data_IF_344493804667
#
_entry.id   IF_344493804667
#
_cell.length_a   1.000
_cell.length_b   1.000
_cell.length_c   1.000
_cell.angle_alpha   90.00
_cell.angle_beta   90.00
_cell.angle_gamma   90.00
#
_symmetry.space_group_name_H-M   'P 1'
#
loop_
_entity.id
_entity.type
_entity.pdbx_description
1 polymer ?
#
# COMPACT_ATOMS: atom_id res chain seq x y z
N UNK A 1 -3.36 -26.41 13.14
CA UNK A 1 -3.25 -25.12 12.45
C UNK A 1 -2.48 -24.96 13.02
N UNK A 2 -1.11 -24.86 12.26
CA UNK A 2 0.48 -24.11 13.11
C UNK A 2 0.28 -22.38 12.73
N UNK A 3 0.79 -21.95 13.52
CA UNK A 3 0.60 -20.58 13.47
C UNK A 3 2.17 -20.39 13.33
N UNK A 4 2.49 -19.32 12.13
CA UNK A 4 3.32 -19.14 11.83
C UNK A 4 3.72 -17.78 12.20
N UNK A 5 5.31 -17.87 12.75
CA UNK A 5 5.16 -16.95 14.01
C UNK A 5 6.25 -15.24 13.03
N UNK A 6 5.80 -13.69 13.16
CA UNK A 6 6.30 -12.86 12.59
C UNK A 6 7.71 -13.23 12.85
N UNK A 7 8.48 -13.06 11.73
CA UNK A 7 10.07 -13.02 11.58
C UNK A 7 10.88 -11.48 11.87
N UNK A 8 11.48 -12.13 12.79
CA UNK A 8 12.46 -10.63 13.04
C UNK A 8 13.62 -10.67 12.29
N UNK A 9 13.94 -9.15 11.76
CA UNK A 9 15.19 -9.19 10.95
C UNK A 9 16.99 -9.32 11.96
N UNK A 10 17.14 -10.09 11.58
CA UNK A 10 18.49 -10.19 12.54
C UNK A 10 19.76 -9.24 11.65
N UNK A 11 20.31 -8.73 12.71
CA UNK A 11 20.95 -7.37 12.67
C UNK A 11 22.85 -7.88 12.42
N UNK A 12 22.93 -8.10 11.20
CA UNK A 12 23.90 -7.72 10.12
C UNK A 12 24.66 -6.40 9.89
N UNK A 13 26.11 -6.02 10.02
CA UNK A 13 26.54 -4.96 9.84
C UNK A 13 25.93 -4.49 8.17
N UNK A 14 25.17 -3.65 7.95
CA UNK A 14 24.57 -3.12 6.59
C UNK A 14 26.08 -2.33 6.20
N UNK A 15 26.45 -2.33 4.85
CA UNK A 15 27.44 -1.37 4.21
C UNK A 15 26.76 0.12 4.26
N UNK A 16 27.63 1.14 4.57
CA UNK A 16 27.08 2.38 4.53
C UNK A 16 26.95 2.60 3.11
N UNK A 17 25.75 3.43 2.74
CA UNK A 17 25.05 3.89 2.01
C UNK A 17 25.90 4.91 1.44
N UNK A 18 26.24 5.02 0.20
CA UNK A 18 27.06 6.29 -0.60
C UNK A 18 26.60 7.28 -0.57
N UNK A 19 27.22 8.69 -0.64
CA UNK A 19 26.74 9.34 -0.33
C UNK A 19 25.52 10.06 -1.24
N UNK A 20 26.02 10.07 -2.76
CA UNK A 20 25.06 10.23 -3.51
C UNK A 20 23.67 9.37 -3.37
N UNK A 21 23.38 8.48 -3.03
CA UNK A 21 22.47 7.54 -2.74
C UNK A 21 21.43 7.91 -1.28
N UNK A 22 21.92 9.20 -0.83
CA UNK A 22 21.58 9.99 0.70
C UNK A 22 20.19 10.72 0.03
N UNK A 23 19.18 11.08 0.79
CA UNK A 23 18.30 11.97 0.64
C UNK A 23 18.05 13.07 1.83
N UNK A 24 17.27 13.68 1.58
CA UNK A 24 16.59 14.22 2.97
C UNK A 24 15.74 14.19 3.29
N UNK A 25 15.49 14.12 5.12
CA UNK A 25 14.27 13.24 5.40
C UNK A 25 13.37 14.62 4.89
N UNK A 26 11.95 13.86 4.92
CA UNK A 26 10.83 14.42 4.55
C UNK A 26 10.47 15.92 5.34
N UNK A 27 10.55 17.28 5.01
CA UNK A 27 9.68 17.85 6.72
C UNK A 27 9.25 19.39 5.17
N UNK A 28 7.92 19.04 5.89
CA UNK A 28 6.73 20.21 5.51
C UNK A 28 5.48 19.69 5.67
N UNK A 29 4.34 20.57 5.64
CA UNK A 29 3.39 20.23 6.19
C UNK A 29 2.16 19.60 4.97
N UNK A 30 3.01 19.59 4.06
CA UNK A 30 1.90 18.32 3.13
C UNK A 30 2.34 16.86 3.72
N UNK A 31 3.57 16.82 3.94
CA UNK A 31 3.93 15.70 4.53
C UNK A 31 3.28 15.18 5.61
N UNK A 32 3.06 15.94 7.00
CA UNK A 32 2.23 16.02 7.86
C UNK A 32 0.93 16.27 7.77
N UNK A 33 0.21 17.06 6.94
CA UNK A 33 -1.17 16.65 5.87
C UNK A 33 -1.46 15.26 6.16
N UNK A 34 -0.43 14.57 4.78
CA UNK A 34 -0.88 13.28 4.31
C UNK A 34 -0.96 12.05 5.38
N UNK A 35 0.38 12.13 6.22
CA UNK A 35 0.94 11.63 7.34
C UNK A 35 -0.69 11.33 8.21
N UNK A 36 -1.08 12.31 8.72
CA UNK A 36 -2.00 12.39 9.54
C UNK A 36 -3.32 11.96 8.97
N UNK A 37 -3.58 12.13 7.50
CA UNK A 37 -5.19 11.38 7.07
C UNK A 37 -4.77 9.84 7.00
N UNK A 38 -3.77 9.26 6.68
CA UNK A 38 -3.48 8.44 6.56
C UNK A 38 -3.64 7.62 7.92
N UNK A 39 -3.21 8.06 8.85
CA UNK A 39 -2.79 7.32 10.56
C UNK A 39 -4.08 7.58 10.53
N UNK A 40 -5.20 8.64 10.56
CA UNK A 40 -6.73 9.02 10.70
C UNK A 40 -7.85 7.81 10.59
N UNK A 41 -7.21 7.73 9.07
CA UNK A 41 -8.04 6.72 8.30
C UNK A 41 -7.55 5.52 8.93
N UNK A 42 -6.85 4.84 9.57
CA UNK A 42 -6.28 3.64 9.82
C UNK A 42 -6.02 2.68 8.29
N UNK A 43 -4.97 3.72 7.34
CA UNK A 43 -4.68 3.14 6.40
C UNK A 43 -3.24 2.94 6.28
N UNK A 44 -2.50 2.09 5.04
CA UNK A 44 -1.07 2.01 5.14
C UNK A 44 -0.99 2.22 3.71
N UNK A 45 0.32 2.80 3.41
CA UNK A 45 0.92 3.00 2.47
C UNK A 45 2.13 2.63 1.95
N UNK A 46 2.61 2.17 1.26
CA UNK A 46 3.87 1.77 0.69
C UNK A 46 5.60 2.71 0.85
N UNK A 47 4.59 3.96 0.85
CA UNK A 47 5.55 4.79 1.11
C UNK A 47 6.31 4.83 2.68
N UNK A 48 5.25 4.43 3.70
CA UNK A 48 5.41 4.41 5.12
C UNK A 48 6.29 2.44 4.89
N UNK A 49 5.49 1.66 4.59
CA UNK A 49 6.13 0.17 5.04
C UNK A 49 6.94 0.01 4.28
N UNK A 50 7.83 0.36 3.28
CA UNK A 50 9.00 0.20 2.19
C UNK A 50 9.98 1.25 2.90
N UNK A 51 9.71 2.21 3.33
CA UNK A 51 10.94 3.52 3.92
C UNK A 51 11.30 3.79 2.88
N UNK A 52 10.55 4.36 2.12
CA UNK A 52 10.47 4.98 0.49
C UNK A 52 11.09 6.45 1.11
N UNK A 53 13.06 6.84 0.13
CA UNK A 53 12.92 7.99 0.49
C UNK A 53 12.35 9.13 -0.01
N UNK A 54 11.46 8.79 -1.13
CA UNK A 54 11.16 9.81 -2.02
C UNK A 54 9.34 10.02 -1.22
N UNK A 55 9.20 10.01 -0.12
CA UNK A 55 7.74 10.05 0.00
C UNK A 55 7.59 12.03 0.13
N UNK A 56 8.27 12.45 0.54
CA UNK A 56 8.36 13.83 0.51
C UNK A 56 7.78 14.79 -0.67
N UNK A 57 8.56 14.32 -1.67
CA UNK A 57 8.76 14.80 -3.09
C UNK A 57 7.23 14.18 -3.64
N UNK A 58 7.27 12.82 -3.90
CA UNK A 58 5.99 12.33 -3.93
C UNK A 58 4.87 13.10 -3.69
N UNK A 59 4.48 13.32 -2.23
CA UNK A 59 3.34 13.83 -1.59
C UNK A 59 3.50 15.18 -1.44
N UNK A 60 4.49 16.02 -1.64
CA UNK A 60 4.49 17.16 -2.23
C UNK A 60 4.38 17.52 -4.20
N UNK A 61 3.87 16.50 -4.57
CA UNK A 61 3.72 16.78 -5.99
C UNK A 61 2.45 16.45 -5.69
N UNK A 62 1.49 16.12 -5.17
CA UNK A 62 0.03 15.31 -5.08
C UNK A 62 -0.35 13.78 -5.65
N UNK A 63 1.38 13.05 -5.23
CA UNK A 63 0.85 11.95 -5.44
C UNK A 63 1.31 10.84 -3.86
N UNK A 64 0.27 9.69 -4.00
CA UNK A 64 0.35 8.91 -3.10
C UNK A 64 -0.18 7.49 -3.39
N UNK A 65 1.12 6.38 -2.78
CA UNK A 65 0.70 4.92 -3.20
C UNK A 65 0.00 4.33 -2.14
N UNK A 66 -1.51 4.35 -1.61
CA UNK A 66 -2.00 3.82 -1.49
C UNK A 66 -1.75 2.14 -1.41
N UNK A 67 -1.67 1.34 0.07
CA UNK A 67 -0.95 -0.43 0.06
C UNK A 67 -2.28 -0.93 0.95
N UNK A 68 -3.00 -1.40 0.25
CA UNK A 68 -4.59 -2.06 0.51
C UNK A 68 -3.91 -3.60 1.12
N UNK A 69 -5.37 -3.91 1.94
CA UNK A 69 -5.15 -5.28 2.27
C UNK A 69 -4.67 -5.88 3.36
N UNK A 70 -4.13 -4.86 4.75
CA UNK A 70 -2.92 -4.18 5.41
C UNK A 70 -1.91 -4.66 5.08
N UNK A 71 -0.76 -4.43 6.34
CA UNK A 71 0.60 -4.18 5.78
C UNK A 71 1.49 -5.69 6.36
N UNK A 72 0.68 -6.92 6.43
CA UNK A 72 1.43 -8.17 6.33
C UNK A 72 1.27 -8.60 5.11
N UNK A 73 1.90 -9.44 4.65
CA UNK A 73 2.18 -10.09 3.04
C UNK A 73 2.36 -11.63 3.52
N UNK A 74 0.99 -12.39 2.62
CA UNK A 74 1.79 -13.73 2.95
C UNK A 74 2.84 -14.44 1.91
N UNK A 75 3.55 -13.54 1.73
CA UNK A 75 5.02 -13.88 1.19
C UNK A 75 5.95 -13.24 1.48
N UNK A 76 7.16 -13.94 1.00
CA UNK A 76 8.75 -13.34 2.02
C UNK A 76 9.41 -13.27 0.73
N UNK A 77 8.95 -12.07 0.15
CA UNK A 77 9.76 -11.87 -1.23
C UNK A 77 10.96 -11.08 -0.14
N UNK A 78 12.62 -11.55 -1.08
CA UNK A 78 13.74 -11.44 -0.22
C UNK A 78 14.36 -9.35 0.07
N UNK A 79 14.11 -8.90 -1.47
CA UNK A 79 13.76 -7.30 -1.30
C UNK A 79 12.85 -6.65 -0.75
N UNK A 80 11.88 -7.28 -0.28
CA UNK A 80 10.62 -6.41 0.23
C UNK A 80 10.05 -6.03 1.83
N UNK A 81 10.64 -5.28 2.16
CA UNK A 81 10.57 -4.94 3.71
C UNK A 81 9.08 -4.35 4.57
N UNK A 82 8.45 -5.29 3.75
CA UNK A 82 6.89 -4.80 4.04
C UNK A 82 6.70 -6.68 4.87
N UNK A 83 6.54 -6.47 6.22
CA UNK A 83 6.18 -8.11 7.46
C UNK A 83 5.65 -8.98 6.44
N UNK A 84 6.13 -10.05 6.73
CA UNK A 84 5.79 -11.37 6.41
C UNK A 84 4.94 -11.97 7.83
N UNK A 85 3.42 -12.78 6.63
CA UNK A 85 2.70 -13.24 7.94
C UNK A 85 1.53 -13.65 7.46
N UNK A 86 0.89 -14.48 8.55
CA UNK A 86 -1.14 -14.14 7.79
C UNK A 86 -1.27 -13.09 8.25
N UNK A 87 -2.50 -12.33 7.55
CA UNK A 87 -2.96 -11.09 8.14
C UNK A 87 -4.13 -11.98 8.86
N UNK A 88 -4.46 -11.09 10.20
CA UNK A 88 -5.74 -11.16 10.59
C UNK A 88 -7.09 -10.64 10.75
N UNK A 89 -7.03 -10.13 9.07
CA UNK A 89 -7.96 -9.10 9.01
C UNK A 89 -8.60 -9.01 7.40
N UNK A 90 -9.80 -8.78 7.55
CA UNK A 90 -10.11 -8.32 6.29
C UNK A 90 -11.55 -7.54 6.54
N UNK A 91 -11.17 -6.42 5.80
CA UNK A 91 -11.31 -5.19 6.71
C UNK A 91 -12.38 -4.79 5.43
N UNK A 92 -13.70 -4.88 4.60
CA UNK A 92 -14.78 -4.70 3.71
C UNK A 92 -14.67 -3.30 3.76
N UNK A 93 -14.79 -2.33 4.72
CA UNK A 93 -14.62 -1.02 4.51
C UNK A 93 -13.46 -0.16 4.16
N UNK A 94 -12.21 -0.61 4.02
CA UNK A 94 -11.00 -0.20 3.55
C UNK A 94 -11.35 0.41 2.08
N UNK A 95 -11.84 0.40 1.00
CA UNK A 95 -12.35 0.54 -0.02
C UNK A 95 -13.17 1.77 0.03
N UNK A 96 -14.04 2.28 0.83
CA UNK A 96 -14.63 3.62 1.26
C UNK A 96 -13.67 4.33 1.79
N UNK A 97 -13.04 4.23 2.89
CA UNK A 97 -11.64 4.69 3.66
C UNK A 97 -10.83 5.09 2.55
N UNK A 98 -10.16 4.52 1.61
CA UNK A 98 -9.28 4.73 0.72
C UNK A 98 -9.32 5.74 0.07
N UNK A 99 -10.86 6.03 -0.79
CA UNK A 99 -11.51 6.56 -1.36
C UNK A 99 -11.38 7.85 -1.05
N UNK A 100 -12.38 7.85 0.50
CA UNK A 100 -11.99 9.18 1.07
C UNK A 100 -10.59 9.66 1.55
N UNK A 101 -9.96 9.16 1.93
CA UNK A 101 -8.57 9.65 2.07
C UNK A 101 -7.76 10.36 0.69
N UNK A 102 -8.65 9.28 -0.60
CA UNK A 102 -7.47 9.92 -2.14
C UNK A 102 -8.57 11.64 -2.28
N UNK A 103 -9.89 11.88 -1.84
CA UNK A 103 -10.63 12.83 -1.82
C UNK A 103 -10.02 13.58 -1.06
N UNK A 104 -9.65 13.85 0.16
CA UNK A 104 -9.48 14.74 1.28
C UNK A 104 -7.93 15.28 1.24
N UNK A 105 -7.22 14.24 0.92
CA UNK A 105 -5.28 14.54 0.15
C UNK A 105 -5.42 15.81 -1.17
N UNK A 106 -7.07 15.55 -1.99
CA UNK A 106 -6.51 16.04 -3.22
C UNK A 106 -5.73 16.12 -4.05
N UNK A 107 -5.24 14.79 -4.11
CA UNK A 107 -4.01 13.96 -4.67
C UNK A 107 -4.41 13.92 -6.29
N UNK A 108 -3.66 14.68 -7.39
CA UNK A 108 -3.84 14.66 -8.49
C UNK A 108 -4.11 12.93 -9.20
N UNK A 109 -2.82 12.30 -8.69
CA UNK A 109 -2.10 11.02 -9.05
C UNK A 109 -2.17 9.73 -8.20
N UNK A 110 -3.53 9.02 -7.82
CA UNK A 110 -3.17 7.94 -7.17
C UNK A 110 -2.51 6.37 -7.33
N UNK A 111 -1.84 5.86 -6.87
CA UNK A 111 -1.45 4.68 -7.04
C UNK A 111 -1.90 3.79 -5.83
N UNK A 112 -2.35 2.63 -6.57
CA UNK A 112 -3.07 1.27 -5.67
C UNK A 112 -2.20 0.22 -5.88
N UNK A 113 -1.82 -0.45 -4.42
CA UNK A 113 -1.46 -1.66 -4.72
C UNK A 113 -1.83 -2.24 -3.42
N UNK A 114 -1.23 -3.49 -3.44
CA UNK A 114 -1.78 -4.38 -1.83
C UNK A 114 -0.62 -5.21 -1.49
N UNK A 115 -0.87 -6.08 -0.23
CA UNK A 115 -0.13 -7.29 0.60
C UNK A 115 -0.38 -8.35 -1.03
N UNK A 116 -0.12 -9.23 -1.19
CA UNK A 116 -0.66 -10.94 -1.30
C UNK A 116 -1.34 -11.37 -0.32
N UNK A 117 -2.71 -11.54 -0.30
CA UNK A 117 -3.62 -12.56 0.31
C UNK A 117 -3.72 -13.85 -0.04
N UNK A 118 -2.80 -14.97 -0.37
CA UNK A 118 -2.53 -16.04 -0.41
C UNK A 118 -3.30 -16.79 0.39
N UNK A 119 -3.94 -16.71 1.40
CA UNK A 119 -4.73 -17.35 2.49
C UNK A 119 -6.41 -17.05 1.70
N UNK A 120 -6.83 -15.93 1.12
CA UNK A 120 -7.88 -15.70 0.43
C UNK A 120 -8.40 -16.22 -0.78
N UNK A 121 -9.71 -17.01 -0.83
CA UNK A 121 -9.76 -18.01 -2.14
C UNK A 121 -10.17 -16.76 -2.89
N UNK A 122 -10.46 -15.40 -3.41
CA UNK A 122 -10.43 -14.45 -4.47
C UNK A 122 -8.99 -13.89 -4.61
N UNK A 123 -8.32 -13.93 -3.24
CA UNK A 123 -6.78 -13.27 -3.00
C UNK A 123 -6.87 -11.24 -2.85
N UNK A 124 -8.08 -11.65 -2.30
CA UNK A 124 -8.54 -10.29 -2.24
C UNK A 124 -9.05 -9.22 -3.43
N UNK A 125 -9.43 -10.36 -4.54
CA UNK A 125 -9.82 -9.47 -5.48
C UNK A 125 -10.96 -8.55 -5.54
N UNK A 126 -11.84 -8.64 -4.42
CA UNK A 126 -12.78 -7.70 -4.05
C UNK A 126 -12.88 -6.44 -3.51
N UNK A 127 -12.11 -6.72 -3.10
CA UNK A 127 -11.09 -5.20 -2.17
C UNK A 127 -10.72 -4.47 -3.19
N UNK A 128 -9.85 -4.96 -4.40
CA UNK A 128 -9.08 -4.27 -5.26
C UNK A 128 -9.98 -3.66 -6.17
N UNK A 129 -11.29 -4.45 -6.77
CA UNK A 129 -12.19 -3.78 -7.56
C UNK A 129 -12.74 -2.22 -6.44
N UNK A 130 -13.53 -2.86 -5.49
CA UNK A 130 -14.40 -2.21 -4.62
C UNK A 130 -13.46 -0.75 -4.52
N UNK A 131 -12.13 -0.80 -4.28
CA UNK A 131 -11.57 0.36 -4.06
C UNK A 131 -11.25 1.17 -5.40
N UNK A 132 -11.02 0.76 -6.69
CA UNK A 132 -10.91 1.31 -7.78
C UNK A 132 -12.25 1.80 -8.02
N UNK A 133 -13.54 1.21 -7.88
CA UNK A 133 -14.85 1.85 -8.10
C UNK A 133 -15.32 2.90 -7.29
N UNK A 134 -14.83 2.85 -5.62
CA UNK A 134 -14.80 3.81 -4.80
C UNK A 134 -14.21 5.12 -5.00
N UNK A 135 -12.89 4.91 -5.45
CA UNK A 135 -11.99 5.95 -6.07
C UNK A 135 -12.66 6.91 -7.05
N UNK A 136 -12.73 5.97 -8.13
CA UNK A 136 -13.38 6.59 -9.96
C UNK A 136 -15.27 7.44 -9.64
N UNK A 137 -15.62 7.01 -8.57
CA UNK A 137 -16.82 7.38 -7.68
C UNK A 137 -17.06 8.79 -7.30
N UNK A 138 -15.64 8.68 -6.12
CA UNK A 138 -15.70 9.57 -5.42
C UNK A 138 -14.81 10.77 -5.72
N UNK A 139 -13.92 10.79 -6.45
CA UNK A 139 -12.65 11.35 -7.07
C UNK A 139 -12.55 10.99 -8.77
N UNK A 140 -13.35 12.07 -9.54
CA UNK A 140 -13.62 11.70 -10.73
C UNK A 140 -12.21 12.04 -11.49
N UNK A 141 -11.66 13.12 -11.52
CA UNK A 141 -10.28 13.63 -12.15
C UNK A 141 -9.60 13.28 -11.71
N UNK A 142 -9.31 12.38 -10.36
CA UNK A 142 -7.87 12.09 -9.82
C UNK A 142 -7.38 10.57 -11.15
N UNK A 143 -6.36 10.68 -11.66
CA UNK A 143 -5.65 9.55 -12.40
C UNK A 143 -5.61 8.25 -11.63
N UNK A 144 -5.95 7.14 -11.88
CA UNK A 144 -5.28 5.72 -11.09
C UNK A 144 -4.55 5.02 -11.84
N UNK A 145 -3.25 4.64 -11.08
CA UNK A 145 -2.46 3.66 -11.31
C UNK A 145 -2.78 2.53 -10.43
N UNK A 146 -2.68 1.48 -10.69
CA UNK A 146 -2.58 -0.15 -9.86
C UNK A 146 -1.79 -1.02 -9.84
N UNK A 147 -0.82 -1.16 -9.06
CA UNK A 147 0.47 -2.64 -9.16
C UNK A 147 -0.51 -3.15 -7.94
N UNK A 148 -1.00 -4.38 -9.18
CA UNK A 148 -1.24 -6.03 -8.66
C UNK A 148 -0.63 -7.03 -8.27
N UNK A 149 -0.75 -7.68 -7.48
CA UNK A 149 0.05 -9.17 -7.29
C UNK A 149 -0.71 -10.17 -8.54
N UNK A 150 0.41 -11.21 -8.75
CA UNK A 150 -0.05 -12.06 -9.80
C UNK A 150 -0.98 -12.82 -9.81
N UNK A 151 -1.74 -12.72 -8.71
CA UNK A 151 -3.12 -13.61 -8.17
C UNK A 151 -2.48 -15.23 -8.35
N UNK A 152 -1.61 -15.58 -8.27
CA UNK A 152 -0.78 -16.78 -8.43
C UNK A 152 -2.03 -17.66 -9.49
N UNK A 153 -1.95 -16.98 -10.50
CA UNK A 153 -2.58 -16.94 -11.76
C UNK A 153 -3.87 -17.56 -11.68
N UNK A 154 -4.90 -16.87 -10.75
CA UNK A 154 -5.97 -17.21 -10.67
C UNK A 154 -7.00 -16.72 -11.44
N UNK A 155 -7.42 -16.45 -13.05
CA UNK A 155 -7.96 -15.81 -13.84
C UNK A 155 -8.96 -15.09 -13.55
N UNK A 156 -9.74 -16.08 -12.76
CA UNK A 156 -11.43 -15.30 -12.15
C UNK A 156 -10.45 -14.45 -10.94
N UNK A 157 -9.65 -14.51 -10.62
CA UNK A 157 -9.50 -13.21 -9.47
C UNK A 157 -8.87 -11.87 -9.90
N UNK A 158 -8.21 -12.76 -11.50
CA UNK A 158 -7.70 -11.39 -12.04
C UNK A 158 -8.41 -10.79 -12.72
N UNK A 159 -9.49 -11.22 -13.64
CA UNK A 159 -10.61 -10.56 -14.29
C UNK A 159 -11.75 -9.87 -13.01
N UNK A 160 -11.65 -10.30 -11.97
CA UNK A 160 -12.50 -9.38 -11.04
C UNK A 160 -11.57 -8.27 -10.59
N UNK A 161 -10.56 -8.22 -10.40
CA UNK A 161 -9.74 -7.28 -9.59
C UNK A 161 -9.31 -6.28 -11.07
N UNK A 162 -9.03 -6.82 -11.95
CA UNK A 162 -9.32 -5.48 -13.15
C UNK A 162 -10.65 -4.90 -14.19
N UNK A 163 -11.69 -5.66 -13.57
CA UNK A 163 -12.66 -5.31 -14.10
C UNK A 163 -13.28 -3.62 -13.93
#
# INVERSE_FOLDING_TARGET
MLELPIAENTTGSRPKRPEWLKVRLPMGENYRNVRSIVDDFGLHTICQSGNCPNMGECWGAGTATFMILGNVCTRSCSFCAVKTGRPNEYDEDEPRRVAEAIWLMKVKHAVITSVNRDELKDRGAEIWYQTVRAVKERSPETTIETLIPDTKANWEALERMIS
#
